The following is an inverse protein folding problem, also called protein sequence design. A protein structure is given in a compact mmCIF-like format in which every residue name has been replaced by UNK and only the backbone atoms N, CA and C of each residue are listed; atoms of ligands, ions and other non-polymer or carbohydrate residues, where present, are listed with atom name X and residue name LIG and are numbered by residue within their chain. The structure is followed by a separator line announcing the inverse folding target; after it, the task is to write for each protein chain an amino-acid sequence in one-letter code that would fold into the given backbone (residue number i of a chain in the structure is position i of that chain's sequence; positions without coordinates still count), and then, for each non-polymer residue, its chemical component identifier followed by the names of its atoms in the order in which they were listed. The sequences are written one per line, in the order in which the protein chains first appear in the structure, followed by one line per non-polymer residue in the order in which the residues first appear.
data_IF_057330880284
#
_entry.id   IF_057330880284
#
_cell.length_a   1.000
_cell.length_b   1.000
_cell.length_c   1.000
_cell.angle_alpha   90.00
_cell.angle_beta   90.00
_cell.angle_gamma   90.00
#
_symmetry.space_group_name_H-M   'P 1'
#
loop_
_entity.id
_entity.type
_entity.pdbx_description
1 polymer ?
#
# COMPACT_ATOMS: atom_id res chain seq x y z
N UNK A 1 17.46 14.74 8.90
CA UNK A 1 16.72 13.62 8.95
C UNK A 1 15.67 14.11 10.22
N UNK A 2 14.43 14.63 10.06
CA UNK A 2 13.09 14.63 10.88
C UNK A 2 13.23 13.52 11.43
N UNK A 3 13.21 13.03 12.83
CA UNK A 3 12.72 11.93 13.21
C UNK A 3 11.17 11.94 12.71
N UNK A 4 10.48 11.07 12.13
CA UNK A 4 8.96 10.98 12.03
C UNK A 4 8.55 10.00 12.30
N UNK A 5 7.43 10.04 13.98
CA UNK A 5 6.73 9.53 14.49
C UNK A 5 5.86 8.52 13.50
N UNK A 6 5.99 7.67 13.36
CA UNK A 6 5.08 6.77 12.62
C UNK A 6 3.69 6.63 12.83
N UNK A 7 3.27 6.08 14.30
CA UNK A 7 2.49 6.04 14.93
C UNK A 7 1.53 6.84 15.38
N UNK A 8 2.35 8.43 15.29
CA UNK A 8 1.30 9.65 15.26
C UNK A 8 0.73 10.20 14.12
N UNK A 9 1.77 9.90 13.02
CA UNK A 9 1.28 10.24 12.13
C UNK A 9 -0.34 9.19 11.82
N UNK A 10 -0.06 7.98 12.24
CA UNK A 10 -1.23 7.16 11.71
C UNK A 10 -2.34 7.36 12.69
N UNK A 11 -2.47 7.58 13.70
CA UNK A 11 -2.94 7.74 14.81
C UNK A 11 -3.80 9.30 14.33
N UNK A 12 -3.04 9.89 13.76
CA UNK A 12 -3.99 11.33 13.02
C UNK A 12 -4.51 10.98 11.69
N UNK A 13 -4.07 10.28 10.63
CA UNK A 13 -4.83 9.80 9.81
C UNK A 13 -6.41 9.01 10.12
N UNK A 14 -5.99 8.18 11.12
CA UNK A 14 -7.42 7.07 11.32
C UNK A 14 -8.13 7.95 12.13
N UNK A 15 -7.85 9.39 12.94
CA UNK A 15 -8.55 9.90 13.35
C UNK A 15 -9.38 10.82 12.52
N UNK A 16 -9.07 11.64 11.40
CA UNK A 16 -9.22 12.11 10.13
C UNK A 16 -10.23 11.39 9.65
N UNK A 17 -10.41 9.85 9.28
CA UNK A 17 -10.98 8.85 8.58
C UNK A 17 -12.32 9.12 9.40
N UNK A 18 -11.88 8.28 10.61
CA UNK A 18 -13.08 8.30 11.91
C UNK A 18 -14.04 9.66 11.91
N UNK A 19 -13.59 10.79 11.53
CA UNK A 19 -14.55 11.47 12.04
C UNK A 19 -15.25 11.73 11.39
N UNK A 20 -16.92 12.00 11.84
CA UNK A 20 -18.03 12.11 11.65
C UNK A 20 -18.43 13.35 10.99
N UNK A 21 -18.74 12.86 9.51
CA UNK A 21 -18.87 14.26 8.86
C UNK A 21 -20.24 14.36 7.92
N UNK A 22 -21.05 14.03 9.26
CA UNK A 22 -22.63 14.22 8.90
C UNK A 22 -23.07 15.02 7.82
N UNK A 23 -22.44 15.72 7.39
CA UNK A 23 -22.71 16.53 6.68
C UNK A 23 -22.42 17.03 5.38
N UNK A 24 -21.06 15.85 5.05
CA UNK A 24 -20.59 15.96 3.33
C UNK A 24 -21.28 14.93 2.36
N UNK A 25 -21.31 15.66 1.59
CA UNK A 25 -22.33 14.93 -0.01
C UNK A 25 -22.10 14.29 -1.13
N UNK A 26 -20.43 14.67 -1.22
CA UNK A 26 -19.92 14.30 -1.77
C UNK A 26 -18.60 14.19 -1.14
N UNK A 27 -17.62 13.24 -2.60
CA UNK A 27 -15.87 12.54 -1.16
C UNK A 27 -15.16 13.90 -1.73
N UNK A 28 -14.81 14.58 -3.01
CA UNK A 28 -14.34 15.79 -2.54
C UNK A 28 -14.54 16.49 -1.11
N UNK A 29 -15.72 16.52 -0.76
CA UNK A 29 -15.69 17.68 0.74
C UNK A 29 -15.03 16.93 1.94
N UNK A 30 -15.51 15.29 1.56
CA UNK A 30 -14.92 14.62 2.63
C UNK A 30 -13.52 14.58 2.64
N UNK A 31 -12.74 14.62 1.92
CA UNK A 31 -11.51 14.67 1.85
C UNK A 31 -10.82 15.66 1.86
N UNK A 32 -11.34 16.92 1.83
CA UNK A 32 -11.10 18.14 1.94
C UNK A 32 -10.93 18.54 3.74
N UNK A 33 -12.49 17.99 4.20
CA UNK A 33 -12.26 17.96 5.84
C UNK A 33 -11.29 17.26 6.39
N UNK A 34 -11.06 16.12 5.99
CA UNK A 34 -9.94 15.24 6.61
C UNK A 34 -8.58 15.60 6.26
N UNK A 35 -7.88 16.60 5.36
CA UNK A 35 -6.89 17.25 5.18
C UNK A 35 -6.64 18.63 5.40
N UNK A 36 -7.97 19.22 6.28
CA UNK A 36 -8.08 20.31 7.46
C UNK A 36 -8.07 19.75 9.23
N UNK A 37 -8.28 18.35 9.05
CA UNK A 37 -8.58 17.86 10.42
C UNK A 37 -6.97 17.56 10.42
N UNK A 38 -5.84 17.22 9.65
CA UNK A 38 -4.83 17.12 9.66
C UNK A 38 -3.80 18.14 9.74
N UNK A 39 -4.61 18.84 9.01
CA UNK A 39 -3.58 20.34 9.08
C UNK A 39 -3.67 21.58 10.60
N UNK A 40 -4.73 21.35 10.88
CA UNK A 40 -5.17 21.87 11.94
C UNK A 40 -4.64 21.21 13.38
N UNK A 41 -4.05 20.09 13.35
CA UNK A 41 -3.52 19.46 14.67
C UNK A 41 -2.15 19.47 14.72
N UNK A 42 -2.02 20.29 16.05
CA UNK A 42 -0.82 20.92 16.79
C UNK A 42 0.23 19.54 17.13
N UNK A 43 -0.19 18.65 17.17
CA UNK A 43 0.44 17.46 17.70
C UNK A 43 1.44 17.03 17.10
N UNK A 44 1.02 17.58 15.30
CA UNK A 44 1.87 17.32 14.38
C UNK A 44 2.93 17.93 14.00
N UNK A 45 4.27 17.27 13.90
CA UNK A 45 5.32 18.18 13.15
C UNK A 45 5.29 18.74 11.14
N UNK A 46 5.96 19.22 10.93
CA UNK A 46 5.12 19.97 9.18
C UNK A 46 5.29 18.32 8.88
N UNK A 47 6.40 18.03 8.70
CA UNK A 47 6.68 16.65 8.18
C UNK A 47 6.09 15.52 8.50
N UNK A 48 5.15 15.50 9.45
CA UNK A 48 4.69 14.59 10.22
C UNK A 48 3.25 14.74 9.16
N UNK A 49 2.88 16.00 9.20
CA UNK A 49 1.90 16.62 8.78
C UNK A 49 1.38 16.57 7.45
N UNK A 50 2.98 16.68 6.58
CA UNK A 50 3.05 16.40 5.16
C UNK A 50 3.21 14.95 4.50
N UNK A 51 3.69 14.07 5.13
CA UNK A 51 2.63 12.64 5.26
C UNK A 51 1.74 12.08 5.45
N UNK A 52 1.22 12.39 6.47
CA UNK A 52 -0.37 11.67 7.01
C UNK A 52 -1.30 12.91 5.45
N UNK A 53 -0.91 13.54 4.91
CA UNK A 53 -1.97 14.31 3.78
C UNK A 53 -1.63 13.58 2.39
N UNK A 54 -0.01 13.02 2.69
CA UNK A 54 0.41 12.66 0.99
C UNK A 54 -0.46 11.22 1.39
N UNK A 55 -0.71 10.27 2.67
CA UNK A 55 -1.55 9.06 2.72
C UNK A 55 -3.13 9.53 2.75
N UNK A 56 -4.00 10.41 3.25
CA UNK A 56 -4.98 10.79 2.47
C UNK A 56 -4.84 11.40 1.25
N UNK A 57 -4.29 11.71 0.50
CA UNK A 57 -4.36 11.67 -1.09
C UNK A 57 -4.33 10.49 -1.62
N UNK A 58 -3.24 9.46 -1.48
CA UNK A 58 -3.27 8.27 -2.04
C UNK A 58 -4.26 7.39 -1.90
N UNK A 59 -5.06 7.37 -0.58
CA UNK A 59 -6.31 6.68 -0.41
C UNK A 59 -7.42 7.24 -1.41
N UNK A 60 -7.31 8.62 -1.38
CA UNK A 60 -8.80 9.18 -1.93
C UNK A 60 -8.74 9.16 -3.57
N UNK A 61 -7.23 9.34 -3.98
CA UNK A 61 -7.19 8.54 -5.11
C UNK A 61 -7.53 7.14 -5.89
N UNK A 62 -7.01 6.42 -4.61
CA UNK A 62 -7.96 4.80 -4.21
C UNK A 62 -9.30 5.14 -4.89
N UNK A 63 -9.80 5.66 -4.00
CA UNK A 63 -11.24 6.09 -3.52
C UNK A 63 -11.78 6.18 -5.13
N UNK A 64 -11.55 6.99 -5.93
CA UNK A 64 -11.95 7.92 -6.90
C UNK A 64 -11.97 6.85 -8.26
N UNK A 65 -10.92 6.04 -8.23
CA UNK A 65 -10.98 5.37 -9.06
C UNK A 65 -11.65 4.25 -9.08
N UNK A 66 -11.56 3.16 -7.94
CA UNK A 66 -12.87 2.13 -7.64
C UNK A 66 -13.99 2.86 -7.63
N UNK A 67 -14.72 3.56 -7.18
CA UNK A 67 -15.93 4.08 -7.32
C UNK A 67 -16.01 4.85 -8.66
N UNK A 68 -15.17 5.13 -9.12
CA UNK A 68 -15.82 6.07 -10.87
C UNK A 68 -16.16 7.40 -10.37
N UNK A 69 -16.01 8.04 -9.59
CA UNK A 69 -16.64 9.30 -8.65
C UNK A 69 -15.74 10.03 -8.68
N UNK A 70 -15.78 11.53 -8.82
CA UNK A 70 -14.88 12.63 -8.36
C UNK A 70 -14.47 13.20 -9.29
N UNK A 71 -13.70 14.70 -9.38
CA UNK A 71 -13.55 15.51 -10.47
C UNK A 71 -12.32 15.20 -11.41
N UNK A 72 -12.57 14.96 -12.51
CA UNK A 72 -11.14 14.15 -13.66
C UNK A 72 -10.82 15.16 -13.97
N UNK A 73 -9.64 14.68 -14.24
CA UNK A 73 -8.57 16.11 -15.29
C UNK A 73 -8.07 15.46 -16.24
N UNK A 74 -7.82 16.39 -16.89
CA UNK A 74 -7.04 15.84 -18.35
C UNK A 74 -4.94 15.59 -17.97
N UNK A 75 -4.64 14.52 -18.16
CA UNK A 75 -3.32 13.99 -18.12
C UNK A 75 -2.64 15.06 -18.78
N UNK A 76 -1.24 15.49 -17.99
CA UNK A 76 -0.14 16.33 -19.16
C UNK A 76 0.75 15.53 -19.88
N UNK A 77 0.80 13.62 -19.72
CA UNK A 77 1.64 13.03 -20.06
C UNK A 77 0.81 12.41 -21.45
N UNK A 78 -0.04 11.96 -21.17
CA UNK A 78 -1.09 11.22 -22.22
C UNK A 78 -2.48 11.46 -22.66
N UNK A 79 -2.62 12.52 -21.91
CA UNK A 79 -3.61 13.64 -22.73
C UNK A 79 -5.02 13.13 -22.47
N UNK A 80 -4.86 11.89 -22.05
CA UNK A 80 -5.94 11.12 -21.44
C UNK A 80 -7.16 11.57 -20.20
N UNK A 81 -8.25 11.52 -20.07
CA UNK A 81 -8.93 11.70 -18.61
C UNK A 81 -8.72 10.99 -17.42
N UNK A 82 -8.20 11.42 -16.41
CA UNK A 82 -7.93 10.64 -15.41
C UNK A 82 -8.35 11.24 -13.85
N UNK A 83 -8.55 10.02 -13.35
CA UNK A 83 -9.46 10.20 -11.84
C UNK A 83 -8.49 10.47 -10.23
N UNK A 84 -7.56 10.24 -10.65
CA UNK A 84 -6.03 10.28 -10.08
C UNK A 84 -5.48 11.55 -9.95
N UNK A 85 -5.29 12.53 -9.11
CA UNK A 85 -4.16 13.78 -8.57
C UNK A 85 -2.88 13.15 -8.94
N UNK A 86 -1.95 11.75 -7.87
CA UNK A 86 -1.03 12.00 -7.62
C UNK A 86 -0.63 11.35 -8.80
N UNK A 87 -1.30 10.29 -9.82
CA UNK A 87 -0.37 9.63 -11.13
C UNK A 87 -1.69 9.57 -11.78
N UNK A 88 -1.37 8.96 -13.56
CA UNK A 88 -2.45 8.79 -14.31
C UNK A 88 -2.62 7.36 -14.11
N UNK A 89 -3.49 6.54 -14.09
CA UNK A 89 -3.53 5.31 -14.21
C UNK A 89 -3.78 4.65 -15.45
N UNK A 90 -3.75 5.52 -16.88
CA UNK A 90 -3.34 5.62 -17.80
C UNK A 90 -1.84 4.83 -18.21
N UNK A 91 -1.15 6.71 -17.71
CA UNK A 91 0.31 6.39 -18.02
C UNK A 91 0.86 5.13 -17.24
N UNK A 92 0.06 4.76 -15.99
CA UNK A 92 0.92 3.65 -14.94
C UNK A 92 0.55 1.88 -15.83
N UNK A 93 -0.36 1.97 -16.18
CA UNK A 93 -1.05 1.16 -17.00
C UNK A 93 -0.33 0.91 -18.12
N UNK A 94 -0.02 1.80 -19.13
CA UNK A 94 1.23 1.83 -20.53
C UNK A 94 2.45 1.73 -19.93
N UNK A 95 2.90 2.08 -18.63
CA UNK A 95 4.35 1.83 -18.16
C UNK A 95 4.37 0.03 -18.35
N UNK A 96 3.59 -0.59 -17.22
CA UNK A 96 3.41 -1.55 -16.99
C UNK A 96 3.58 -2.86 -18.32
N UNK A 97 2.30 -2.31 -19.15
CA UNK A 97 2.58 -3.28 -20.36
C UNK A 97 3.57 -2.96 -21.20
N UNK A 98 4.26 -1.96 -21.03
CA UNK A 98 5.91 -2.05 -22.11
C UNK A 98 6.18 -2.46 -21.43
N UNK A 99 6.94 -2.79 -20.03
CA UNK A 99 7.63 -3.75 -19.28
C UNK A 99 7.57 -4.85 -18.65
N UNK A 100 6.43 -5.66 -19.33
CA UNK A 100 5.91 -6.88 -18.97
C UNK A 100 7.17 -7.94 -19.49
N UNK A 101 7.68 -7.76 -20.62
CA UNK A 101 8.91 -8.86 -20.81
C UNK A 101 10.04 -8.70 -19.72
N UNK A 102 10.20 -7.39 -18.85
CA UNK A 102 11.21 -7.11 -17.69
C UNK A 102 10.78 -8.04 -16.43
N UNK A 103 9.35 -8.61 -16.00
CA UNK A 103 8.94 -9.21 -15.18
C UNK A 103 8.74 -10.50 -15.57
N UNK A 104 9.81 -11.20 -16.17
CA UNK A 104 9.52 -12.85 -16.59
C UNK A 104 10.19 -14.01 -15.31
N UNK A 105 9.61 -14.61 -14.75
CA UNK A 105 9.71 -15.73 -13.81
C UNK A 105 10.47 -17.23 -14.79
N UNK A 106 10.50 -16.98 -15.69
CA UNK A 106 10.60 -18.01 -16.69
C UNK A 106 9.23 -19.39 -16.68
N UNK A 107 8.33 -19.15 -16.29
CA UNK A 107 7.34 -19.92 -16.12
C UNK A 107 5.94 -18.78 -16.71
N UNK A 108 5.27 -19.19 -18.18
CA UNK A 108 4.31 -18.46 -18.29
C UNK A 108 3.13 -18.44 -17.69
N UNK A 109 2.99 -19.48 -16.69
CA UNK A 109 1.51 -19.24 -16.53
C UNK A 109 1.92 -18.26 -15.05
N UNK A 110 2.83 -17.99 -14.65
CA UNK A 110 3.12 -17.19 -13.25
C UNK A 110 3.43 -16.07 -14.41
N UNK A 111 4.01 -15.64 -14.49
CA UNK A 111 3.76 -14.47 -15.62
C UNK A 111 2.44 -13.55 -16.19
N UNK A 112 1.67 -14.52 -16.73
CA UNK A 112 0.00 -14.52 -17.08
C UNK A 112 -0.33 -13.78 -16.22
N UNK A 113 -0.19 -14.49 -14.63
CA UNK A 113 -0.77 -13.92 -13.44
C UNK A 113 -0.53 -12.79 -12.76
N UNK A 114 1.05 -12.57 -13.20
CA UNK A 114 1.29 -11.09 -12.49
C UNK A 114 1.32 -9.99 -13.60
N UNK A 115 0.94 -10.75 -15.06
CA UNK A 115 0.47 -9.33 -15.72
C UNK A 115 -1.20 -9.16 -15.82
N UNK A 116 -1.68 -10.23 -15.08
CA UNK A 116 -3.36 -9.79 -15.12
C UNK A 116 -3.67 -9.29 -14.21
N UNK A 117 -2.86 -9.55 -12.72
CA UNK A 117 -2.96 -8.76 -11.41
C UNK A 117 -2.20 -6.94 -11.92
N UNK A 118 -0.93 -6.85 -12.80
CA UNK A 118 -0.95 -5.54 -13.02
C UNK A 118 -1.92 -4.38 -13.44
N UNK A 119 -2.54 -5.34 -14.94
CA UNK A 119 -3.29 -4.87 -15.54
C UNK A 119 -4.50 -3.87 -14.93
N UNK A 120 -5.09 -5.02 -13.91
CA UNK A 120 -6.04 -4.86 -13.10
C UNK A 120 -5.85 -3.65 -11.49
N UNK A 121 -4.54 -3.09 -11.55
CA UNK A 121 -4.17 -3.02 -10.06
C UNK A 121 -4.33 -1.32 -10.41
N UNK A 122 -5.23 -0.51 -9.57
CA UNK A 122 -5.76 0.62 -10.07
C UNK A 122 -4.54 1.92 -9.05
N UNK A 123 -3.60 1.60 -8.15
CA UNK A 123 -2.61 2.23 -7.58
C UNK A 123 -1.20 1.39 -7.46
N UNK A 124 -0.49 2.47 -8.01
CA UNK A 124 1.35 1.66 -7.93
C UNK A 124 1.41 1.29 -6.36
N UNK A 125 0.68 0.91 -5.10
CA UNK A 125 1.33 0.61 -4.08
C UNK A 125 0.52 -0.64 -4.35
N UNK A 126 -0.53 -0.88 -4.97
CA UNK A 126 -0.65 -2.41 -5.12
C UNK A 126 -0.01 -3.83 -6.29
N UNK A 127 0.87 -3.10 -7.05
CA UNK A 127 1.53 -3.78 -7.75
C UNK A 127 2.26 -4.65 -7.43
N UNK A 128 1.92 -5.95 -7.95
CA UNK A 128 2.24 -7.20 -7.70
C UNK A 128 3.64 -7.76 -8.98
N UNK A 129 4.75 -8.32 -8.52
CA UNK A 129 5.85 -8.24 -9.21
C UNK A 129 6.49 -9.42 -9.09
N UNK A 130 7.91 -9.79 -10.24
CA UNK A 130 8.38 -11.23 -9.89
C UNK A 130 9.46 -10.46 -9.31
N UNK A 131 10.13 -10.99 -8.10
CA UNK A 131 10.91 -10.70 -7.49
C UNK A 131 12.09 -11.70 -7.46
N UNK A 132 13.24 -11.36 -8.37
CA UNK A 132 14.35 -12.49 -8.46
C UNK A 132 14.87 -12.64 -6.26
N UNK A 133 15.27 -14.24 -6.87
CA UNK A 133 14.99 -14.69 -5.22
C UNK A 133 16.51 -14.18 -5.07
N UNK A 134 17.66 -13.88 -5.53
CA UNK A 134 18.97 -13.15 -5.46
C UNK A 134 18.50 -11.86 -4.38
N UNK A 135 17.37 -11.32 -4.87
CA UNK A 135 17.02 -9.63 -4.23
C UNK A 135 16.32 -10.10 -2.24
N UNK A 136 16.26 -11.22 -1.97
CA UNK A 136 15.89 -11.37 -0.91
C UNK A 136 17.65 -12.34 0.34
N UNK A 137 17.79 -11.60 0.90
CA UNK A 137 18.81 -12.21 1.74
C UNK A 137 18.18 -13.04 3.60
N UNK A 138 18.70 -13.43 3.62
CA UNK A 138 18.98 -14.15 5.32
C UNK A 138 17.37 -15.06 5.55
N UNK A 139 17.10 -15.69 4.23
CA UNK A 139 16.06 -16.57 4.12
C UNK A 139 15.99 -17.31 5.23
N UNK A 140 15.19 -17.32 5.91
CA UNK A 140 15.14 -17.85 7.36
C UNK A 140 14.00 -18.64 7.71
N UNK A 141 13.57 -20.09 8.22
CA UNK A 141 12.78 -20.70 8.18
C UNK A 141 11.99 -20.06 9.75
N UNK A 142 11.25 -20.13 9.29
CA UNK A 142 10.11 -19.71 10.66
C UNK A 142 9.16 -20.76 11.24
N UNK A 143 8.07 -20.75 10.74
CA UNK A 143 6.64 -22.23 10.64
C UNK A 143 6.82 -22.76 9.65
N UNK A 144 5.77 -23.70 9.95
CA UNK A 144 4.33 -24.30 8.90
C UNK A 144 3.30 -23.52 9.55
N UNK A 145 2.86 -23.02 8.57
CA UNK A 145 1.90 -22.51 8.25
C UNK A 145 0.42 -23.76 7.66
N UNK A 146 -1.05 -23.40 7.81
CA UNK A 146 -2.27 -24.22 7.21
C UNK A 146 -1.32 -24.61 5.99
N UNK A 147 -1.23 -24.12 4.87
CA UNK A 147 -0.79 -24.57 3.56
C UNK A 147 0.40 -24.38 2.94
N UNK A 148 1.63 -24.16 3.51
CA UNK A 148 2.59 -23.42 3.42
C UNK A 148 3.64 -23.49 4.27
N UNK A 149 5.14 -23.39 4.16
CA UNK A 149 5.94 -23.32 4.94
C UNK A 149 6.35 -21.67 4.54
N UNK A 150 6.51 -21.30 5.90
CA UNK A 150 6.84 -19.56 5.95
C UNK A 150 8.14 -19.41 6.58
N UNK A 151 8.37 -18.70 5.92
CA UNK A 151 10.13 -17.96 5.17
C UNK A 151 10.53 -16.60 6.54
N UNK A 152 11.02 -16.10 6.88
CA UNK A 152 11.19 -14.28 6.94
C UNK A 152 12.35 -13.87 6.01
N UNK A 153 13.01 -13.24 5.33
CA UNK A 153 14.17 -12.69 4.52
C UNK A 153 14.09 -11.29 4.83
N UNK A 154 15.25 -10.72 4.22
CA UNK A 154 15.47 -9.02 4.03
C UNK A 154 15.21 -9.10 2.56
N UNK A 155 13.74 -7.97 2.46
CA UNK A 155 14.32 -7.68 0.78
C UNK A 155 15.07 -6.26 0.08
N UNK A 156 16.01 -6.61 -0.38
CA UNK A 156 16.99 -5.29 -0.27
C UNK A 156 17.34 -4.50 -1.73
N UNK A 157 15.82 -4.57 -2.45
CA UNK A 157 15.73 -3.89 -3.33
C UNK A 157 14.43 -2.94 -2.77
N UNK A 158 13.61 -3.27 -2.30
CA UNK A 158 12.32 -2.89 -1.54
C UNK A 158 11.33 -3.12 -3.09
N UNK A 159 10.19 -2.08 -2.43
CA UNK A 159 8.59 -2.02 -3.20
C UNK A 159 8.45 -0.97 -4.02
N UNK A 160 7.71 -0.67 -4.87
CA UNK A 160 7.37 0.24 -6.10
C UNK A 160 6.34 0.73 -4.99
N UNK A 161 6.83 2.60 -4.73
CA UNK A 161 5.25 3.01 -4.59
C UNK A 161 4.91 4.71 -4.97
N UNK A 162 5.68 5.06 -5.22
CA UNK A 162 5.27 6.46 -6.22
C UNK A 162 5.40 6.42 -7.75
N UNK A 163 4.82 6.65 -8.39
CA UNK A 163 5.15 7.40 -9.79
C UNK A 163 5.59 9.00 -9.96
N UNK A 164 6.98 8.99 -10.39
CA UNK A 164 7.40 10.17 -10.54
C UNK A 164 7.45 10.56 -12.32
N UNK A 165 6.09 11.73 -12.19
CA UNK A 165 5.67 12.57 -12.81
C UNK A 165 6.95 12.86 -14.10
N UNK A 166 8.03 13.30 -13.66
CA UNK A 166 9.15 13.96 -14.15
C UNK A 166 9.81 12.97 -15.51
N UNK A 167 9.86 11.76 -15.05
CA UNK A 167 10.69 10.53 -15.75
C UNK A 167 9.46 9.19 -16.49
N UNK A 168 8.41 9.75 -16.43
CA UNK A 168 7.42 8.32 -16.48
C UNK A 168 7.59 6.99 -15.70
N UNK A 169 8.19 6.74 -14.17
CA UNK A 169 8.46 5.60 -13.60
C UNK A 169 8.17 5.39 -12.59
N UNK A 170 8.36 4.10 -12.32
CA UNK A 170 7.81 4.18 -10.60
C UNK A 170 9.21 3.75 -10.13
N UNK A 171 8.63 4.97 -8.34
CA UNK A 171 10.03 4.47 -7.80
C UNK A 171 9.92 3.44 -6.67
N UNK A 172 10.80 3.05 -5.87
CA UNK A 172 10.80 2.59 -5.16
C UNK A 172 10.94 3.09 -3.32
N UNK A 173 10.08 2.83 -2.64
CA UNK A 173 9.82 3.50 -1.26
C UNK A 173 8.59 2.41 -0.43
N UNK A 174 9.36 2.39 0.67
CA UNK A 174 8.24 1.37 1.61
C UNK A 174 7.08 2.25 2.42
N UNK A 175 5.93 1.82 2.60
CA UNK A 175 4.96 1.83 3.57
C UNK A 175 3.56 2.04 3.41
N UNK A 176 3.22 0.38 3.85
CA UNK A 176 1.71 0.19 4.43
C UNK A 176 0.56 0.55 3.23
N UNK A 177 -0.46 -0.78 4.29
CA UNK A 177 -2.07 -0.38 3.81
C UNK A 177 -2.53 -1.85 5.36
N UNK A 178 -3.95 -1.33 5.28
CA UNK A 178 -4.81 -2.43 6.19
C UNK A 178 -4.84 -4.14 5.85
N UNK A 179 -4.17 -4.52 4.98
CA UNK A 179 -4.25 -5.78 4.59
C UNK A 179 -2.80 -6.00 4.42
N UNK A 180 -2.27 -7.21 4.97
CA UNK A 180 -1.07 -7.83 4.97
C UNK A 180 -0.68 -7.88 3.11
N UNK A 181 0.14 -6.81 2.91
CA UNK A 181 0.59 -6.55 1.22
C UNK A 181 1.35 -7.86 0.95
N UNK A 182 0.84 -8.17 -0.28
CA UNK A 182 1.46 -9.44 -1.16
C UNK A 182 2.26 -8.26 -2.18
N UNK A 183 3.77 -8.43 -2.13
CA UNK A 183 4.28 -7.54 -2.89
C UNK A 183 4.67 -8.58 -4.30
N UNK A 184 4.66 -9.69 -4.21
CA UNK A 184 5.05 -10.84 -5.48
C UNK A 184 5.02 -11.87 -5.23
N UNK A 185 5.78 -12.55 -6.58
CA UNK A 185 6.11 -14.04 -6.57
C UNK A 185 7.80 -13.87 -6.41
N UNK A 186 8.08 -15.34 -6.23
CA UNK A 186 9.83 -15.40 -6.24
C UNK A 186 9.84 -17.27 -6.45
N UNK A 187 10.76 -17.48 -7.16
CA UNK A 187 11.53 -19.33 -6.96
C UNK A 187 12.79 -19.31 -6.57
N UNK A 188 12.59 -19.82 -5.08
CA UNK A 188 13.75 -20.52 -4.25
C UNK A 188 14.37 -21.43 -5.56
N UNK A 189 16.14 -21.37 -5.88
CA UNK A 189 16.64 -21.55 -7.06
C UNK A 189 16.84 -23.62 -6.94
N UNK A 190 17.23 -23.50 -5.22
CA UNK A 190 18.29 -24.37 -4.62
C UNK A 190 16.87 -25.84 -4.78
N UNK A 191 15.26 -25.48 -4.49
CA UNK A 191 14.44 -26.07 -4.31
C UNK A 191 13.12 -26.06 -5.20
N UNK A 192 13.30 -25.33 -6.18
CA UNK A 192 12.20 -24.99 -7.56
C UNK A 192 11.10 -24.59 -6.97
N UNK A 193 11.14 -24.30 -5.39
CA UNK A 193 9.49 -24.27 -5.09
C UNK A 193 9.49 -22.66 -4.86
N UNK A 194 8.39 -22.03 -5.37
CA UNK A 194 7.66 -20.72 -5.86
C UNK A 194 7.12 -20.20 -4.39
N UNK A 195 7.81 -19.10 -4.07
CA UNK A 195 7.09 -18.54 -2.79
C UNK A 195 6.33 -17.59 -3.15
N UNK A 196 5.36 -17.08 -2.39
CA UNK A 196 4.59 -15.54 -1.91
C UNK A 196 5.71 -14.40 -1.37
N UNK A 197 6.01 -13.57 -1.47
CA UNK A 197 6.57 -12.45 -0.70
C UNK A 197 5.91 -11.57 -0.08
N UNK A 198 5.08 -11.43 0.93
CA UNK A 198 4.47 -10.50 1.65
C UNK A 198 5.18 -9.78 2.85
N UNK A 199 4.25 -8.50 3.02
CA UNK A 199 4.71 -7.80 4.19
C UNK A 199 4.74 -9.01 5.55
N UNK A 200 5.71 -8.93 6.92
CA UNK A 200 6.09 -9.90 7.91
C UNK A 200 5.33 -8.54 8.80
N UNK A 201 3.98 -9.41 9.66
CA UNK A 201 3.60 -8.80 10.82
C UNK A 201 4.02 -9.34 11.83
N UNK A 202 4.13 -8.51 12.53
CA UNK A 202 5.10 -8.33 14.02
C UNK A 202 4.30 -9.71 14.92
N UNK A 203 3.54 -9.63 14.79
CA UNK A 203 2.40 -10.50 16.38
C UNK A 203 0.79 -10.59 15.63
N UNK A 204 0.79 -12.10 15.82
CA UNK A 204 -1.17 -12.45 15.21
C UNK A 204 -1.76 -11.73 16.35
N UNK A 205 -3.48 -11.67 16.27
CA UNK A 205 -4.52 -11.09 16.99
C UNK A 205 -4.53 -11.92 18.25
N UNK A 206 -4.55 -13.40 18.13
CA UNK A 206 -4.19 -13.99 18.95
C UNK A 206 -3.37 -13.92 20.68
N UNK A 207 -2.14 -13.90 20.13
CA UNK A 207 -0.99 -13.70 20.88
C UNK A 207 -1.28 -12.08 21.22
N UNK A 208 -1.80 -11.03 20.76
CA UNK A 208 -1.78 -9.46 20.81
C UNK A 208 -3.04 -9.32 22.23
N UNK A 209 -3.88 -10.35 22.23
CA UNK A 209 -5.23 -9.96 22.99
C UNK A 209 -4.68 -10.85 24.10
N UNK A 210 -3.82 -11.98 24.15
CA UNK A 210 -3.31 -12.29 24.86
C UNK A 210 -2.73 -11.13 25.85
N UNK A 211 -1.55 -10.68 25.38
CA UNK A 211 -0.94 -9.53 26.23
C UNK A 211 -1.79 -8.52 26.36
N UNK A 212 -2.45 -7.95 25.85
CA UNK A 212 -3.20 -6.75 25.94
C UNK A 212 -4.72 -6.42 26.38
N UNK A 213 -4.96 -7.91 27.04
CA UNK A 213 -6.55 -8.27 27.59
C UNK A 213 -6.98 -7.20 28.55
N UNK A 214 -6.33 -7.06 29.55
CA UNK A 214 -6.49 -6.22 30.93
C UNK A 214 -6.31 -4.48 30.35
N UNK A 215 -5.42 -4.19 29.16
CA UNK A 215 -4.91 -2.56 28.95
C UNK A 215 -5.72 -2.39 27.97
N UNK A 216 -6.54 -3.28 27.02
CA UNK A 216 -7.80 -3.18 25.86
C UNK A 216 -8.65 -2.26 26.66
N UNK A 217 -9.12 -0.85 26.37
CA UNK A 217 -10.15 -0.27 26.50
C UNK A 217 -11.30 -0.39 25.38
N UNK A 218 -12.53 -0.53 26.03
CA UNK A 218 -12.96 -1.26 25.07
C UNK A 218 -13.83 -0.15 23.32
N UNK A 219 -13.23 0.63 23.24
CA UNK A 219 -13.01 1.72 21.66
C UNK A 219 -11.92 0.72 21.30
N UNK A 220 -10.85 0.46 21.84
CA UNK A 220 -9.43 -0.45 21.06
C UNK A 220 -10.13 -1.45 20.23
N UNK A 221 -10.94 -1.91 21.32
CA UNK A 221 -11.38 -3.28 20.92
C UNK A 221 -12.35 -3.05 19.75
N UNK A 222 -13.17 -2.38 19.90
CA UNK A 222 -13.90 -2.01 18.55
C UNK A 222 -12.90 -1.32 17.43
N UNK A 223 -12.26 -0.68 17.25
CA UNK A 223 -11.60 -0.58 16.25
C UNK A 223 -10.38 -1.65 15.73
N UNK A 224 -9.99 -2.75 16.27
CA UNK A 224 -9.33 -3.73 15.94
C UNK A 224 -10.25 -4.88 15.23
N UNK A 225 -11.70 -4.79 15.39
CA UNK A 225 -12.70 -5.23 14.93
C UNK A 225 -13.31 -4.75 13.50
N UNK A 226 -12.86 -3.50 13.55
CA UNK A 226 -13.65 -2.76 12.62
C UNK A 226 -12.80 -2.48 11.51
N UNK A 227 -11.24 -3.07 11.45
CA UNK A 227 -9.97 -3.17 10.36
C UNK A 227 -9.60 -1.44 10.34
N UNK A 228 -10.23 -0.80 11.11
CA UNK A 228 -9.24 0.43 11.49
C UNK A 228 -8.46 0.60 12.60
N UNK A 229 -7.46 0.58 12.71
CA UNK A 229 -6.02 -0.14 13.45
C UNK A 229 -5.20 1.22 12.89
#
# INVERSE_FOLDING_TARGET
MTNIRDDVVWAAFNRAYLSNYINCNNLDERHELRNQTIFTNESLTKDEKLLAIKLLNEDYDHIKILSNEGTKRICKNCQEECLATLYCDHCVQNYLKENFSNWTSGNSDIDNLIQKCQIKAFNPNMLVEWIPYNNLRNVTYLTKGGCSKIYTAIWTVGEYYEWDFNKSHLTLSNKWADIVRCYGLTKNPSSGNYMLVINKMEMDLRTYLKQNYNKLIWKERMQITSGTS
#
